data_IF_979424471354
#
_entry.id   IF_979424471354
#
_cell.length_a   1.000
_cell.length_b   1.000
_cell.length_c   1.000
_cell.angle_alpha   90.00
_cell.angle_beta   90.00
_cell.angle_gamma   90.00
#
_symmetry.space_group_name_H-M   'P 1'
#
loop_
_entity.id
_entity.type
_entity.pdbx_description
1 polymer ?
#
# COMPACT_ATOMS: atom_id res chain seq x y z
N UNK A 1 12.80 -21.78 -6.81
CA UNK A 1 11.79 -22.55 -6.74
C UNK A 1 10.59 -22.69 -5.91
N UNK A 2 9.67 -22.71 -6.45
CA UNK A 2 7.97 -22.60 -6.27
C UNK A 2 7.61 -24.11 -7.14
N UNK A 3 6.75 -24.52 -5.94
CA UNK A 3 6.32 -25.66 -5.72
C UNK A 3 7.28 -26.97 -5.47
N UNK A 4 7.24 -27.05 -4.48
CA UNK A 4 7.69 -28.49 -3.88
C UNK A 4 6.68 -29.16 -2.73
N UNK A 5 5.39 -28.58 -2.95
CA UNK A 5 4.51 -28.55 -1.53
C UNK A 5 3.19 -28.92 -2.19
N UNK A 6 2.15 -29.74 -2.45
CA UNK A 6 0.84 -29.71 -2.92
C UNK A 6 -0.01 -28.64 -2.25
N UNK A 7 0.12 -27.70 -1.99
CA UNK A 7 -0.24 -26.78 -1.30
C UNK A 7 -1.31 -25.90 -2.56
N UNK A 8 -2.31 -25.48 -2.62
CA UNK A 8 -3.20 -25.14 -2.96
C UNK A 8 -2.14 -23.31 -3.45
N UNK A 9 -2.45 -22.77 -4.65
CA UNK A 9 -1.65 -21.44 -4.83
C UNK A 9 -2.53 -20.39 -3.87
N UNK A 10 -1.51 -19.36 -3.47
CA UNK A 10 -1.74 -18.31 -2.36
C UNK A 10 -2.53 -17.30 -3.14
N UNK A 11 -3.64 -16.47 -2.78
CA UNK A 11 -5.10 -15.90 -3.37
C UNK A 11 -5.00 -14.66 -2.58
N UNK A 12 -5.04 -13.76 -2.77
CA UNK A 12 -5.84 -12.57 -2.47
C UNK A 12 -7.58 -12.64 -2.53
N UNK A 13 -7.79 -12.69 -1.30
CA UNK A 13 -9.54 -13.44 -1.22
C UNK A 13 -10.81 -12.61 -0.54
N UNK A 14 -10.28 -10.71 -0.58
CA UNK A 14 -10.71 -9.97 -0.01
C UNK A 14 -9.97 -8.63 0.48
N UNK A 15 -10.15 -8.00 0.14
CA UNK A 15 -9.78 -6.42 -0.14
C UNK A 15 -10.60 -5.35 0.44
N UNK A 16 -9.66 -4.29 1.08
CA UNK A 16 -10.08 -2.78 0.88
C UNK A 16 -9.44 -1.35 0.71
N UNK A 17 -9.80 -0.17 0.49
CA UNK A 17 -9.42 1.09 0.67
C UNK A 17 -9.73 1.70 1.00
N UNK A 18 -8.89 2.60 2.08
CA UNK A 18 -9.25 3.95 2.25
C UNK A 18 -8.70 4.99 1.77
N UNK A 19 -9.07 5.50 1.03
CA UNK A 19 -8.35 6.47 -0.30
C UNK A 19 -8.83 7.96 -0.05
N UNK A 20 -7.87 9.11 -1.09
CA UNK A 20 -8.39 10.09 -1.32
C UNK A 20 -9.92 10.40 -1.88
N UNK A 21 -10.22 8.87 -2.52
CA UNK A 21 -11.84 8.48 -3.65
C UNK A 21 -12.58 8.13 -2.45
N UNK A 22 -12.27 8.09 -1.34
CA UNK A 22 -13.33 7.35 -0.49
C UNK A 22 -13.07 6.42 1.15
N UNK A 23 -13.55 6.03 1.59
CA UNK A 23 -13.40 5.56 3.08
C UNK A 23 -13.28 3.84 2.59
N UNK A 24 -14.02 3.61 1.44
CA UNK A 24 -14.38 2.00 1.15
C UNK A 24 -13.83 1.55 -0.15
N UNK A 25 -13.78 0.59 -0.21
CA UNK A 25 -13.13 -0.29 -1.67
C UNK A 25 -14.05 0.13 -2.73
N UNK A 26 -15.59 -0.18 -2.65
CA UNK A 26 -16.41 0.67 -3.27
C UNK A 26 -16.80 1.51 -4.00
N UNK A 27 -15.99 2.60 -3.10
CA UNK A 27 -15.58 4.30 -3.71
C UNK A 27 -14.54 4.18 -4.19
N UNK A 28 -13.06 3.24 -3.77
CA UNK A 28 -11.99 3.49 -4.62
C UNK A 28 -12.93 2.81 -5.78
N UNK A 29 -12.91 1.89 -6.39
CA UNK A 29 -13.66 1.13 -7.46
C UNK A 29 -14.20 2.45 -8.24
N UNK A 30 -15.50 2.62 -7.72
CA UNK A 30 -16.08 3.91 -8.55
C UNK A 30 -15.14 5.23 -8.67
N UNK A 31 -14.06 5.40 -7.81
CA UNK A 31 -13.70 6.72 -8.47
C UNK A 31 -12.83 6.65 -9.11
N UNK A 32 -11.80 5.28 -9.26
CA UNK A 32 -11.07 5.11 -10.11
C UNK A 32 -11.27 5.20 -11.72
N UNK A 33 -12.90 4.59 -11.74
CA UNK A 33 -13.48 4.64 -13.24
C UNK A 33 -13.81 6.34 -13.44
N UNK A 34 -13.93 7.20 -13.06
CA UNK A 34 -14.20 8.48 -13.11
C UNK A 34 -12.96 9.27 -13.66
N UNK A 35 -12.01 8.92 -13.70
CA UNK A 35 -10.71 9.35 -14.41
C UNK A 35 -9.98 10.75 -13.74
N UNK A 36 -10.36 10.59 -12.50
CA UNK A 36 -10.34 12.21 -12.07
C UNK A 36 -9.33 12.25 -10.99
N UNK A 37 -8.40 13.26 -10.91
CA UNK A 37 -7.70 13.47 -9.88
C UNK A 37 -8.26 13.96 -8.74
N UNK A 38 -7.97 13.22 -7.30
CA UNK A 38 -8.40 13.53 -6.26
C UNK A 38 -7.97 14.59 -5.32
N UNK A 39 -6.63 15.14 -6.14
CA UNK A 39 -6.23 16.03 -5.55
C UNK A 39 -6.77 17.71 -5.53
N UNK A 40 -6.97 18.07 -4.18
CA UNK A 40 -7.17 19.42 -4.03
C UNK A 40 -6.54 20.43 -3.44
N UNK A 41 -6.65 21.55 -3.62
CA UNK A 41 -5.90 22.50 -2.69
C UNK A 41 -5.59 22.68 -1.34
N UNK A 42 -5.00 22.90 -0.77
CA UNK A 42 -4.69 22.88 0.42
C UNK A 42 -4.93 24.44 1.28
N UNK A 43 -5.74 24.38 2.38
CA UNK A 43 -5.86 25.56 2.83
C UNK A 43 -4.63 26.00 3.41
N UNK A 44 -3.69 27.85 3.06
CA UNK A 44 -2.68 28.12 3.59
C UNK A 44 -3.05 28.13 5.03
N UNK A 45 -4.19 28.63 5.87
CA UNK A 45 -4.23 28.56 6.84
C UNK A 45 -3.81 27.52 7.92
N UNK A 46 -4.27 26.55 7.44
CA UNK A 46 -4.51 24.95 7.94
C UNK A 46 -2.87 24.35 7.99
N UNK A 47 -2.44 24.42 6.40
CA UNK A 47 -1.54 23.94 6.05
C UNK A 47 -0.17 24.59 5.52
N UNK A 48 1.12 24.80 6.54
CA UNK A 48 1.99 25.84 6.41
C UNK A 48 2.94 24.44 5.60
N UNK A 49 2.81 24.47 4.31
CA UNK A 49 3.94 23.24 3.23
C UNK A 49 3.88 24.06 1.75
N UNK A 50 5.13 23.50 1.59
CA UNK A 50 5.61 23.92 0.38
C UNK A 50 5.03 23.45 -1.04
N UNK A 51 3.66 22.71 -0.59
CA UNK A 51 2.76 22.16 -1.47
C UNK A 51 1.57 23.05 -2.00
N UNK A 52 1.37 23.04 -2.76
CA UNK A 52 -0.73 23.79 -3.29
C UNK A 52 -1.59 22.78 -2.89
N UNK A 53 -1.78 21.74 -2.94
CA UNK A 53 -2.48 20.82 -3.47
C UNK A 53 -2.16 19.10 -2.86
N UNK A 54 -2.61 18.73 -2.18
CA UNK A 54 -2.44 17.01 -1.84
C UNK A 54 -3.66 16.28 -1.85
N UNK A 55 -3.98 14.92 -2.19
CA UNK A 55 -4.86 14.38 -1.57
C UNK A 55 -5.09 13.85 -1.00
N UNK A 56 -6.19 14.22 0.02
CA UNK A 56 -6.96 13.59 1.12
C UNK A 56 -7.47 12.75 1.02
N UNK A 57 -7.97 12.08 2.38
CA UNK A 57 -9.11 11.64 2.53
C UNK A 57 -10.35 12.00 2.78
N UNK A 58 -11.40 12.30 2.16
CA UNK A 58 -12.29 13.12 2.47
C UNK A 58 -13.03 12.92 3.45
N UNK A 59 -13.16 13.79 4.69
CA UNK A 59 -14.07 13.61 6.07
C UNK A 59 -13.07 12.42 7.13
N UNK A 60 -11.79 12.57 7.14
CA UNK A 60 -11.55 11.21 7.72
C UNK A 60 -11.03 12.36 8.81
N UNK A 61 -12.05 11.53 9.95
CA UNK A 61 -11.50 12.01 11.59
C UNK A 61 -11.60 11.03 12.49
N UNK A 62 -10.47 10.40 12.87
CA UNK A 62 -10.18 9.18 13.89
C UNK A 62 -11.73 8.87 14.73
N UNK A 63 -11.67 9.98 15.33
CA UNK A 63 -12.96 9.70 16.49
C UNK A 63 -14.33 9.49 16.37
N UNK A 64 -14.47 9.94 14.90
CA UNK A 64 -16.06 10.32 13.91
C UNK A 64 -16.19 8.99 13.77
N UNK A 65 -15.20 8.00 13.08
CA UNK A 65 -15.18 6.96 12.42
C UNK A 65 -15.13 5.72 13.61
N UNK A 66 -13.89 6.19 14.22
CA UNK A 66 -13.56 5.04 14.95
C UNK A 66 -14.31 4.59 16.64
N UNK A 67 -14.64 6.29 17.14
CA UNK A 67 -15.30 6.35 18.12
C UNK A 67 -13.97 6.87 18.97
N UNK A 68 -14.83 7.17 20.58
CA UNK A 68 -13.68 7.56 21.40
C UNK A 68 -13.04 7.08 22.08
N UNK A 69 -13.29 5.58 22.30
CA UNK A 69 -12.33 4.77 23.10
C UNK A 69 -11.40 4.44 22.49
N UNK A 70 -9.94 4.17 23.01
CA UNK A 70 -8.98 4.16 22.10
C UNK A 70 -8.11 4.89 21.44
N UNK A 71 -8.29 5.77 21.00
CA UNK A 71 -8.86 6.82 19.66
C UNK A 71 -8.08 8.08 20.17
N UNK A 72 -7.80 8.60 21.35
CA UNK A 72 -7.59 9.59 22.11
C UNK A 72 -5.60 10.32 21.47
N UNK A 73 -5.22 9.07 21.46
CA UNK A 73 -3.48 9.68 21.08
C UNK A 73 -3.49 8.67 19.38
N UNK A 74 -4.22 8.28 19.23
CA UNK A 74 -4.01 7.33 17.56
C UNK A 74 -3.34 8.43 16.70
N UNK A 75 -2.58 8.63 15.71
CA UNK A 75 -1.84 9.19 14.81
C UNK A 75 -2.87 9.11 13.87
N UNK A 76 -2.66 9.94 12.80
CA UNK A 76 -3.50 9.64 11.41
C UNK A 76 -3.29 8.56 10.33
N UNK A 77 -1.68 7.75 10.31
CA UNK A 77 -1.57 6.49 9.83
C UNK A 77 -1.96 5.26 10.62
N UNK A 78 -1.84 5.42 11.78
CA UNK A 78 -2.64 4.40 12.76
C UNK A 78 -4.27 4.42 12.30
N UNK A 79 -4.57 5.82 12.65
CA UNK A 79 -6.34 5.66 12.07
C UNK A 79 -7.16 5.48 10.93
N UNK A 80 -6.04 5.51 9.46
CA UNK A 80 -5.94 5.18 8.44
C UNK A 80 -5.99 3.52 8.31
N UNK A 81 -5.07 2.61 9.05
CA UNK A 81 -4.82 1.66 9.03
C UNK A 81 -6.04 0.79 9.77
N UNK A 82 -5.74 0.70 10.98
CA UNK A 82 -7.32 0.35 11.89
C UNK A 82 -8.51 0.36 11.10
N UNK A 83 -8.52 1.77 10.53
CA UNK A 83 -10.22 1.85 9.51
C UNK A 83 -10.53 0.77 8.63
N UNK A 84 -9.07 1.02 7.40
CA UNK A 84 -9.00 -0.07 6.46
C UNK A 84 -9.14 -1.58 7.02
N UNK A 85 -8.31 -2.06 8.25
CA UNK A 85 -8.47 -3.03 8.86
C UNK A 85 -9.94 -3.54 9.28
N UNK A 86 -10.67 -2.60 9.91
CA UNK A 86 -11.81 -3.10 10.26
C UNK A 86 -12.74 -3.20 9.14
N UNK A 87 -12.50 -2.53 7.63
CA UNK A 87 -14.16 -2.37 7.22
C UNK A 87 -14.02 -3.71 6.04
N UNK A 88 -12.19 -4.23 6.04
CA UNK A 88 -12.00 -5.65 5.19
C UNK A 88 -12.56 -6.88 6.11
N UNK A 89 -12.33 -6.37 7.66
CA UNK A 89 -12.66 -7.71 8.57
C UNK A 89 -14.34 -7.87 8.89
N UNK A 90 -15.19 -6.34 8.52
CA UNK A 90 -16.28 -6.17 8.35
C UNK A 90 -17.27 -6.27 7.48
N UNK A 91 -17.08 -6.53 6.09
CA UNK A 91 -17.76 -6.34 4.86
C UNK A 91 -17.86 -4.84 4.77
N UNK A 92 -17.25 -3.86 5.27
CA UNK A 92 -17.96 -2.34 5.13
C UNK A 92 -19.01 -1.98 5.64
N UNK A 93 -19.44 -2.68 6.36
CA UNK A 93 -21.01 -2.13 6.95
C UNK A 93 -20.86 -1.45 8.32
N UNK A 94 -21.77 -0.84 8.52
CA UNK A 94 -21.71 0.38 9.36
C UNK A 94 -22.52 -0.22 11.07
N UNK A 95 -23.01 -1.06 10.85
CA UNK A 95 -24.02 -1.41 11.77
C UNK A 95 -22.98 -2.21 12.64
N UNK A 96 -22.49 -1.93 13.88
CA UNK A 96 -21.65 -2.59 14.73
C UNK A 96 -22.05 -4.30 14.91
N UNK A 97 -23.34 -4.76 14.35
CA UNK A 97 -22.76 -6.17 14.78
C UNK A 97 -22.46 -7.44 13.24
N UNK A 98 -21.84 -6.53 12.61
CA UNK A 98 -21.45 -7.17 11.22
C UNK A 98 -20.63 -8.54 11.94
N UNK A 99 -20.79 -9.55 11.23
CA UNK A 99 -20.13 -10.85 11.61
C UNK A 99 -18.40 -10.67 10.89
N UNK A 100 -17.11 -10.60 11.75
CA UNK A 100 -16.11 -10.70 11.45
C UNK A 100 -16.28 -11.99 10.22
N UNK A 101 -15.21 -11.67 9.17
CA UNK A 101 -14.60 -12.31 7.79
C UNK A 101 -13.98 -13.54 8.03
N UNK A 102 -14.76 -14.76 8.07
CA UNK A 102 -15.07 -16.19 7.97
C UNK A 102 -13.13 -16.09 8.11
N UNK A 103 -12.59 -17.27 9.05
CA UNK A 103 -11.64 -17.58 8.92
C UNK A 103 -10.23 -16.73 9.31
N UNK A 104 -11.10 -15.29 9.52
CA UNK A 104 -9.92 -14.29 10.29
C UNK A 104 -9.82 -14.63 11.46
N UNK A 105 -9.42 -15.23 12.50
CA UNK A 105 -8.98 -15.09 14.11
C UNK A 105 -8.15 -14.33 14.46
N UNK A 106 -7.73 -14.96 15.56
CA UNK A 106 -6.83 -14.18 16.62
C UNK A 106 -5.66 -14.84 16.53
N UNK A 107 -5.47 -15.20 15.40
CA UNK A 107 -4.04 -16.33 15.11
C UNK A 107 -3.89 -15.92 13.20
N UNK A 108 -4.35 -14.85 13.04
CA UNK A 108 -4.78 -14.83 11.47
C UNK A 108 -3.05 -13.67 11.82
N UNK A 109 -1.86 -13.67 10.80
CA UNK A 109 -1.04 -12.83 10.91
C UNK A 109 -0.99 -10.93 10.18
N UNK A 110 -0.18 -10.55 10.75
CA UNK A 110 -0.54 -8.93 10.10
C UNK A 110 1.27 -8.63 9.38
N UNK A 111 0.60 -8.07 8.33
CA UNK A 111 2.55 -7.43 7.29
C UNK A 111 1.67 -6.44 7.17
N UNK A 112 1.93 -5.25 8.14
CA UNK A 112 1.26 -3.59 7.58
C UNK A 112 2.25 -3.04 6.77
N UNK A 113 3.04 -2.18 6.05
CA UNK A 113 3.69 -1.57 5.16
C UNK A 113 3.47 0.36 5.26
N UNK A 114 4.80 0.35 5.84
CA UNK A 114 4.42 2.30 5.99
C UNK A 114 6.26 2.98 5.68
N UNK A 115 5.84 4.24 5.57
CA UNK A 115 7.02 4.99 5.19
C UNK A 115 8.29 4.73 6.10
N UNK A 116 7.65 5.72 7.14
CA UNK A 116 8.15 6.16 8.70
C UNK A 116 7.54 5.72 9.67
N UNK A 117 6.14 5.99 9.41
CA UNK A 117 5.18 5.62 10.72
C UNK A 117 4.48 7.38 10.24
N UNK A 118 4.02 7.54 11.51
CA UNK A 118 3.67 9.12 11.91
C UNK A 118 4.98 9.96 12.05
N UNK A 119 5.18 10.90 10.90
CA UNK A 119 6.33 11.42 10.73
C UNK A 119 5.86 13.05 11.71
N UNK A 120 4.80 13.19 11.45
CA UNK A 120 4.03 13.94 12.44
C UNK A 120 4.38 14.40 13.52
N UNK A 121 3.84 12.78 14.04
CA UNK A 121 4.48 12.26 15.57
C UNK A 121 5.78 12.59 16.18
N UNK A 122 6.82 11.93 14.85
CA UNK A 122 8.01 11.89 15.35
C UNK A 122 8.62 13.19 15.97
N UNK A 123 8.03 14.09 15.07
CA UNK A 123 8.48 15.54 14.36
C UNK A 123 7.99 16.57 16.08
N UNK A 124 6.64 16.09 16.10
CA UNK A 124 6.32 16.94 17.45
C UNK A 124 6.67 16.89 19.22
N UNK A 125 6.90 14.80 18.87
CA UNK A 125 7.46 14.37 20.22
C UNK A 125 9.04 15.01 20.59
N UNK A 126 9.78 15.14 19.22
CA UNK A 126 10.83 15.37 18.91
C UNK A 126 11.59 16.97 19.57
N UNK A 127 10.46 17.74 18.80
CA UNK A 127 10.36 19.21 19.38
C UNK A 127 10.22 19.50 20.37
N UNK A 128 9.29 18.57 20.96
CA UNK A 128 8.52 18.76 22.71
C UNK A 128 9.57 18.32 23.58
N UNK A 129 10.69 17.68 23.14
CA UNK A 129 11.94 17.33 23.86
C UNK A 129 13.03 18.38 23.60
N UNK A 130 13.21 19.29 22.85
CA UNK A 130 14.05 20.17 22.06
C UNK A 130 13.83 21.27 23.11
N UNK A 131 12.70 21.74 23.07
CA UNK A 131 12.08 22.79 23.32
C UNK A 131 11.36 23.37 24.37
N UNK A 132 11.17 22.40 25.58
CA UNK A 132 10.70 22.17 26.79
C UNK A 132 11.89 22.44 27.57
N UNK A 133 11.17 22.74 29.04
CA UNK A 133 12.69 22.95 30.00
C UNK A 133 13.62 21.99 30.45
N UNK A 134 12.99 20.63 30.64
CA UNK A 134 13.77 20.18 30.10
C UNK A 134 13.33 18.66 29.16
N UNK A 135 14.17 17.77 28.69
CA UNK A 135 13.90 17.08 27.23
C UNK A 135 13.23 15.99 27.59
N UNK A 136 13.38 15.53 28.69
CA UNK A 136 11.90 14.39 29.40
C UNK A 136 10.66 15.10 29.49
N UNK A 137 10.13 16.51 29.42
CA UNK A 137 9.01 16.82 29.51
C UNK A 137 7.94 16.66 28.61
N UNK A 138 8.01 15.83 28.28
CA UNK A 138 7.35 15.14 27.06
C UNK A 138 5.69 14.61 27.20
N UNK A 139 4.79 14.47 26.66
CA UNK A 139 3.80 13.97 27.11
C UNK A 139 3.97 11.99 26.59
N UNK A 140 3.90 11.27 27.52
CA UNK A 140 4.25 9.33 27.49
C UNK A 140 3.39 9.31 26.69
N UNK A 141 1.78 9.56 26.81
CA UNK A 141 1.06 8.88 25.73
C UNK A 141 0.74 9.10 24.37
N UNK A 142 2.42 10.10 23.53
CA UNK A 142 2.12 10.25 22.36
C UNK A 142 3.68 9.36 21.49
N UNK A 143 4.45 8.59 23.01
CA UNK A 143 5.72 8.09 22.66
C UNK A 143 5.26 7.02 21.72
N UNK A 144 4.41 6.00 21.99
CA UNK A 144 4.45 5.06 21.01
C UNK A 144 4.34 5.20 19.70
N UNK A 145 3.35 6.37 19.21
CA UNK A 145 3.00 6.97 17.84
C UNK A 145 4.41 7.76 17.43
N UNK A 146 5.63 7.26 17.84
CA UNK A 146 6.84 7.83 17.63
C UNK A 146 7.58 6.59 16.88
N UNK A 147 7.52 5.17 16.92
CA UNK A 147 7.65 4.28 16.33
C UNK A 147 7.22 3.53 15.43
N UNK A 148 7.66 2.83 14.09
CA UNK A 148 7.16 2.88 12.74
C UNK A 148 5.95 1.91 12.65
N UNK A 149 6.72 1.21 13.57
CA UNK A 149 4.95 -0.38 13.88
C UNK A 149 3.91 0.22 15.00
N UNK A 150 3.93 1.41 15.26
CA UNK A 150 2.73 1.84 15.94
C UNK A 150 1.43 1.42 14.79
N UNK A 151 1.33 1.51 13.84
CA UNK A 151 0.03 1.41 12.60
C UNK A 151 -0.26 0.24 12.83
N UNK A 152 0.78 -0.63 12.66
CA UNK A 152 0.54 -2.16 12.99
C UNK A 152 0.49 -3.02 14.32
N UNK A 153 0.88 -2.51 15.05
CA UNK A 153 0.49 -2.76 16.61
C UNK A 153 -0.78 -2.66 17.19
N UNK A 154 -1.23 -1.34 16.79
CA UNK A 154 -2.26 -0.99 17.05
C UNK A 154 -3.38 -1.43 16.28
N UNK A 155 -2.91 -1.71 15.39
CA UNK A 155 -4.11 -1.91 14.20
C UNK A 155 -4.62 -3.50 15.00
N UNK A 156 -3.71 -4.06 15.49
CA UNK A 156 -3.83 -5.74 15.90
C UNK A 156 -4.23 -5.94 17.09
N UNK A 157 -3.90 -4.99 17.96
CA UNK A 157 -4.47 -4.84 19.37
C UNK A 157 -6.00 -4.69 19.35
N UNK A 158 -6.57 -3.81 18.40
CA UNK A 158 -7.74 -2.83 17.98
C UNK A 158 -8.56 -4.11 17.48
N UNK A 159 -7.91 -4.90 16.59
CA UNK A 159 -8.59 -5.91 16.07
C UNK A 159 -8.29 -7.48 16.74
N UNK A 160 -7.36 -7.80 17.81
CA UNK A 160 -7.79 -8.90 18.65
C UNK A 160 -6.70 -10.13 17.76
N UNK A 161 -6.10 -9.15 16.61
CA UNK A 161 -4.99 -9.99 15.87
C UNK A 161 -4.00 -10.42 17.19
N UNK A 162 -3.36 -11.43 16.93
CA UNK A 162 -2.22 -12.63 18.05
C UNK A 162 -1.33 -13.01 17.56
N UNK A 163 -1.58 -13.44 15.90
CA UNK A 163 -0.43 -13.94 15.14
C UNK A 163 0.43 -12.78 14.59
N UNK A 164 1.83 -13.11 13.90
CA UNK A 164 2.80 -12.72 13.69
C UNK A 164 2.50 -11.16 13.42
N UNK A 165 3.15 -10.13 13.36
CA UNK A 165 3.15 -8.78 13.33
C UNK A 165 3.87 -8.17 12.86
N UNK A 166 4.44 -7.09 11.83
CA UNK A 166 5.42 -7.23 11.25
C UNK A 166 4.87 -5.81 10.23
N UNK A 167 5.93 -4.44 10.43
CA UNK A 167 6.09 -3.55 10.37
C UNK A 167 7.46 -3.49 8.95
N UNK A 168 6.63 -3.09 7.88
CA UNK A 168 7.54 -3.02 6.63
C UNK A 168 7.56 -2.32 6.01
N UNK A 169 9.32 -1.48 5.85
CA UNK A 169 9.28 0.02 5.39
C UNK A 169 10.03 -0.34 3.63
N UNK A 170 9.79 0.07 3.07
CA UNK A 170 11.08 0.11 1.34
C UNK A 170 10.18 0.82 0.24
N UNK A 171 10.60 2.09 0.88
CA UNK A 171 9.50 3.07 -0.15
C UNK A 171 8.37 2.58 -0.62
N UNK A 172 8.46 3.13 -1.92
CA UNK A 172 7.11 2.32 -3.25
C UNK A 172 7.10 1.33 -3.04
N UNK A 173 7.91 0.21 -2.96
CA UNK A 173 8.17 -1.51 -3.07
C UNK A 173 7.49 -1.81 -1.58
N UNK A 174 6.86 -0.99 -0.74
CA UNK A 174 6.71 -1.42 0.46
C UNK A 174 5.25 -2.45 0.14
N UNK A 175 3.96 -2.09 -0.16
CA UNK A 175 3.08 -2.94 -0.56
C UNK A 175 3.72 -4.46 -0.69
N UNK A 176 4.15 -4.11 -2.17
CA UNK A 176 4.92 -5.70 -2.54
C UNK A 176 5.62 -6.16 -1.58
N UNK A 177 6.51 -5.65 -0.82
CA UNK A 177 7.31 -6.55 0.21
C UNK A 177 6.19 -7.16 1.35
N UNK A 178 5.41 -5.85 1.78
CA UNK A 178 4.22 -6.30 2.63
C UNK A 178 4.19 -8.30 2.18
N UNK A 179 3.43 -8.07 0.93
CA UNK A 179 2.62 -9.14 0.09
C UNK A 179 4.05 -10.70 -0.05
N UNK A 180 5.14 -9.87 -0.14
CA UNK A 180 6.33 -11.17 -0.17
C UNK A 180 6.20 -11.69 1.54
N UNK A 181 6.31 -10.77 2.24
CA UNK A 181 6.65 -10.98 3.77
C UNK A 181 5.16 -12.15 3.98
N UNK A 182 4.36 -11.71 3.72
CA UNK A 182 2.85 -12.17 4.13
C UNK A 182 3.07 -13.81 3.53
N UNK A 183 3.84 -14.32 2.25
CA UNK A 183 3.67 -15.45 1.47
C UNK A 183 4.54 -16.31 2.25
N UNK A 184 6.33 -15.54 2.79
CA UNK A 184 7.04 -16.15 3.48
C UNK A 184 6.57 -16.57 4.99
N UNK A 185 5.44 -15.98 5.70
CA UNK A 185 4.60 -16.24 6.66
C UNK A 185 4.10 -17.54 6.09
N UNK A 186 3.23 -17.89 5.43
CA UNK A 186 2.70 -18.62 4.82
C UNK A 186 3.38 -20.01 4.51
N UNK A 187 4.59 -19.97 3.93
CA UNK A 187 5.44 -20.86 3.43
C UNK A 187 6.02 -21.17 4.78
N UNK A 188 6.28 -20.67 5.87
CA UNK A 188 7.22 -21.72 6.92
C UNK A 188 5.89 -21.89 7.87
N UNK A 189 5.11 -21.71 7.44
CA UNK A 189 3.67 -22.37 8.25
C UNK A 189 3.57 -21.71 9.65
N UNK A 190 3.54 -20.15 9.73
CA UNK A 190 3.69 -18.87 11.00
C UNK A 190 1.89 -18.70 10.85
N UNK A 191 1.58 -18.85 9.67
CA UNK A 191 0.34 -18.03 9.47
C UNK A 191 -0.47 -18.78 8.43
N UNK A 192 -1.85 -19.01 8.42
CA UNK A 192 -2.55 -19.74 7.29
C UNK A 192 -3.12 -18.60 6.43
N UNK A 193 -3.90 -17.84 7.31
CA UNK A 193 -4.33 -15.92 6.99
C UNK A 193 -3.26 -15.04 7.45
N UNK A 194 -2.85 -13.94 6.29
CA UNK A 194 -2.31 -12.56 6.40
C UNK A 194 -2.94 -11.68 6.45
N UNK A 195 -3.26 -10.97 7.11
CA UNK A 195 -3.86 -9.14 6.25
C UNK A 195 -2.43 -8.87 5.81
N UNK A 196 -2.67 -8.33 4.93
CA UNK A 196 -1.44 -7.66 4.47
C UNK A 196 -1.70 -6.10 3.67
N UNK A 197 -0.83 -5.21 3.31
CA UNK A 197 -1.20 -3.94 2.71
C UNK A 197 -0.53 -3.27 3.18
N UNK A 198 -0.46 -1.65 2.67
CA UNK A 198 0.31 -0.17 3.62
C UNK A 198 -0.43 0.57 3.71
N UNK A 199 0.04 1.73 4.53
CA UNK A 199 -0.47 2.58 5.09
C UNK A 199 0.78 4.26 5.00
N UNK A 200 -0.20 5.28 4.31
CA UNK A 200 0.61 6.45 4.26
C UNK A 200 -0.05 7.18 4.51
N UNK A 201 0.37 8.39 5.45
CA UNK A 201 0.07 9.71 5.96
C UNK A 201 -0.42 10.96 5.39
N UNK A 202 -1.16 11.89 5.09
CA UNK A 202 -0.26 13.02 4.58
C UNK A 202 -0.27 13.98 5.80
N UNK A 203 0.73 14.68 6.03
CA UNK A 203 1.22 15.49 7.75
C UNK A 203 2.46 16.42 6.85
N UNK A 204 2.24 17.54 7.51
CA UNK A 204 2.75 18.86 7.26
C UNK A 204 4.23 18.37 7.42
N UNK A 205 4.87 17.68 8.54
CA UNK A 205 6.66 16.84 8.77
C UNK A 205 6.94 15.86 7.17
N UNK A 206 5.80 15.18 6.79
CA UNK A 206 6.08 14.27 5.38
C UNK A 206 6.33 15.24 4.10
N UNK A 207 5.05 16.87 4.19
CA UNK A 207 5.29 17.24 2.87
C UNK A 207 6.61 18.11 3.08
N UNK A 208 7.18 18.38 4.21
CA UNK A 208 8.70 18.90 4.11
C UNK A 208 9.46 18.34 4.17
N UNK A 209 9.85 16.65 4.29
CA UNK A 209 10.50 15.49 4.34
C UNK A 209 10.49 15.39 2.52
N UNK A 210 9.35 15.79 2.06
CA UNK A 210 9.24 15.26 0.49
C UNK A 210 9.89 16.69 0.03
N UNK A 211 9.42 17.53 0.11
CA UNK A 211 9.85 18.84 -0.68
C UNK A 211 11.63 18.43 -0.20
N UNK A 212 12.47 18.72 0.74
CA UNK A 212 13.81 18.26 0.64
C UNK A 212 14.07 17.40 0.66
N UNK A 213 13.71 16.13 0.26
CA UNK A 213 14.22 14.81 -0.78
C UNK A 213 14.14 15.05 -2.18
N UNK A 214 13.26 16.19 -2.68
CA UNK A 214 13.42 16.34 -4.20
C UNK A 214 14.02 18.40 -4.21
N UNK A 215 14.49 18.92 -3.35
CA UNK A 215 15.42 19.78 -3.55
C UNK A 215 16.61 20.31 -4.33
N UNK A 216 16.89 19.02 -5.54
CA UNK A 216 17.94 18.86 -6.46
C UNK A 216 16.81 18.32 -7.97
N UNK A 217 15.95 18.27 -7.70
CA UNK A 217 14.73 18.24 -8.92
C UNK A 217 14.55 19.83 -9.66
N UNK A 218 15.04 20.03 -10.72
CA UNK A 218 14.92 21.95 -10.87
C UNK A 218 13.55 22.12 -11.57
N UNK A 219 12.79 21.47 -10.97
CA UNK A 219 11.15 21.99 -10.93
C UNK A 219 10.04 22.04 -9.80
N UNK A 220 9.90 23.10 -8.86
CA UNK A 220 8.70 23.60 -8.20
C UNK A 220 7.34 23.24 -8.95
N UNK A 221 7.45 22.76 -9.71
CA UNK A 221 6.01 22.74 -11.48
C UNK A 221 5.94 21.21 -11.36
N UNK A 222 6.65 20.22 -11.53
CA UNK A 222 6.58 18.78 -11.58
C UNK A 222 6.35 17.72 -10.23
N UNK A 223 6.02 18.82 -9.09
CA UNK A 223 5.79 18.08 -7.91
C UNK A 223 4.68 17.52 -7.81
N UNK A 224 4.73 15.58 -7.74
CA UNK A 224 3.76 15.21 -7.89
C UNK A 224 2.85 15.36 -6.66
N UNK A 225 1.48 15.58 -6.70
CA UNK A 225 0.53 15.70 -5.90
C UNK A 225 0.78 14.53 -4.88
N UNK A 226 1.01 15.00 -2.99
CA UNK A 226 1.31 13.92 -2.85
C UNK A 226 -0.21 13.05 -1.86
N UNK A 227 -0.18 11.96 -1.81
CA UNK A 227 -1.64 11.50 -1.30
C UNK A 227 -1.59 10.54 0.10
N UNK A 228 -2.70 10.26 0.44
CA UNK A 228 -2.40 9.41 1.96
C UNK A 228 -3.63 8.08 1.71
N UNK A 229 -3.62 7.12 2.50
CA UNK A 229 -4.56 6.42 2.62
C UNK A 229 -4.26 5.23 3.15
N UNK A 230 -4.84 3.98 3.02
CA UNK A 230 -4.39 2.93 3.37
C UNK A 230 -4.99 1.71 2.63
N UNK A 231 -4.28 0.35 1.79
CA UNK A 231 -5.23 -0.30 0.90
C UNK A 231 -4.37 -1.94 1.53
N UNK A 232 -5.02 -2.24 2.11
CA UNK A 232 -5.40 -3.63 2.68
C UNK A 232 -6.03 -5.06 2.08
N UNK A 233 -5.54 -6.19 1.98
CA UNK A 233 -5.89 -7.10 1.95
C UNK A 233 -6.02 -8.47 2.68
N UNK A 234 -6.58 -9.81 2.26
CA UNK A 234 -6.29 -10.94 3.26
C UNK A 234 -5.82 -11.83 2.27
N UNK A 235 -4.86 -12.56 2.48
CA UNK A 235 -3.91 -13.77 1.94
C UNK A 235 -4.03 -14.93 2.35
N UNK A 236 -4.37 -15.71 1.99
CA UNK A 236 -5.12 -17.01 2.19
C UNK A 236 -4.65 -18.18 1.14
N UNK A 237 -4.53 -19.68 1.61
CA UNK A 237 -4.63 -20.39 0.52
C UNK A 237 -5.44 -20.46 0.04
N UNK A 238 -5.45 -20.92 -1.46
CA UNK A 238 -7.01 -20.75 -2.24
C UNK A 238 -7.71 -22.23 -1.65
N UNK A 239 -7.54 -23.20 -1.12
CA UNK A 239 -8.37 -23.99 0.00
C UNK A 239 -9.18 -23.33 0.76
N UNK A 240 -8.19 -22.87 1.58
CA UNK A 240 -8.81 -22.31 2.97
C UNK A 240 -9.89 -21.08 2.40
N UNK A 241 -9.64 -20.44 1.58
CA UNK A 241 -10.56 -19.28 0.79
C UNK A 241 -11.57 -20.11 0.24
N UNK A 242 -11.88 -20.86 -0.31
CA UNK A 242 -12.99 -21.93 -0.46
C UNK A 242 -13.82 -22.16 0.85
N UNK A 243 -12.92 -22.77 1.64
CA UNK A 243 -13.90 -23.69 2.42
C UNK A 243 -14.51 -22.25 3.51
N UNK A 244 -14.16 -21.35 3.40
CA UNK A 244 -14.54 -19.97 4.09
C UNK A 244 -15.48 -19.44 3.11
N UNK A 245 -16.12 -19.52 1.69
CA UNK A 245 -17.25 -19.24 0.77
C UNK A 245 -16.25 -18.02 0.11
N UNK A 246 -15.44 -18.16 0.27
CA UNK A 246 -14.70 -16.92 -1.02
C UNK A 246 -13.78 -17.84 -2.14
N UNK A 247 -14.02 -17.38 -3.41
CA UNK A 247 -13.80 -17.37 -4.33
C UNK A 247 -12.14 -17.58 -4.50
N UNK A 248 -11.75 -16.79 -4.25
CA UNK A 248 -10.13 -16.21 -4.62
C UNK A 248 -10.61 -14.69 -5.38
N UNK A 249 -10.02 -13.52 -5.26
CA UNK A 249 -10.04 -12.70 -6.55
C UNK A 249 -8.58 -12.50 -7.02
N UNK A 250 -7.31 -12.68 -6.66
CA UNK A 250 -6.81 -12.63 -7.61
C UNK A 250 -5.32 -13.79 -6.97
N UNK A 251 -4.46 -14.47 -7.81
CA UNK A 251 -3.59 -15.45 -7.02
C UNK A 251 -2.66 -14.79 -7.92
N UNK A 252 -1.60 -14.90 -6.46
CA UNK A 252 -0.03 -14.21 -6.55
C UNK A 252 0.64 -15.19 -7.24
N UNK A 253 0.66 -14.85 -8.59
CA UNK A 253 1.84 -16.09 -9.41
C UNK A 253 3.28 -15.59 -8.78
N UNK A 254 3.69 -14.47 -8.75
CA UNK A 254 5.08 -14.46 -8.20
C UNK A 254 5.40 -13.26 -8.32
N UNK A 255 6.98 -12.46 -7.32
CA UNK A 255 7.35 -11.45 -7.51
C UNK A 255 8.85 -11.75 -7.28
N UNK A 256 9.40 -10.52 -7.84
CA UNK A 256 10.92 -10.44 -8.08
C UNK A 256 11.26 -8.99 -7.66
N UNK A 257 12.16 -8.86 -7.07
CA UNK A 257 12.68 -7.49 -6.50
C UNK A 257 14.21 -7.22 -6.92
N UNK A 258 14.84 -6.08 -6.96
CA UNK A 258 16.03 -6.19 -6.97
C UNK A 258 16.60 -4.77 -6.62
N UNK A 259 17.62 -4.17 -6.26
CA UNK A 259 18.30 -3.19 -5.80
C UNK A 259 19.20 -2.48 -7.17
N UNK A 260 18.79 -1.08 -6.69
CA UNK A 260 19.62 -0.02 -7.76
C UNK A 260 20.48 0.92 -7.10
N UNK A 261 21.59 1.22 -7.57
CA UNK A 261 22.77 1.92 -6.84
C UNK A 261 21.78 3.71 -7.06
N UNK A 262 21.21 3.83 -8.21
CA UNK A 262 20.91 5.07 -8.55
C UNK A 262 19.74 5.00 -9.67
N UNK A 263 19.04 6.51 -10.02
CA UNK A 263 17.77 5.45 -11.54
C UNK A 263 18.33 5.33 -12.48
N UNK A 264 19.68 5.42 -12.84
CA UNK A 264 19.89 4.90 -14.23
C UNK A 264 20.03 3.49 -14.17
N UNK A 265 21.15 3.05 -12.98
CA UNK A 265 20.57 1.48 -12.75
C UNK A 265 19.29 1.17 -12.61
N UNK A 266 18.31 1.84 -11.98
CA UNK A 266 17.08 1.45 -11.85
C UNK A 266 16.40 0.82 -13.35
N UNK A 267 16.15 0.98 -14.60
CA UNK A 267 16.21 0.80 -15.06
C UNK A 267 16.14 -0.78 -15.64
N UNK A 268 17.73 -0.77 -15.68
CA UNK A 268 18.30 -2.24 -16.13
C UNK A 268 18.13 -3.35 -14.82
N UNK A 269 17.74 -2.93 -13.32
CA UNK A 269 17.59 -3.87 -12.39
C UNK A 269 15.94 -4.32 -12.69
N UNK A 270 15.45 -3.39 -12.66
CA UNK A 270 13.65 -3.73 -12.78
C UNK A 270 13.51 -4.35 -13.60
N UNK A 271 13.83 -3.83 -15.36
CA UNK A 271 13.55 -4.64 -16.77
C UNK A 271 14.15 -6.25 -16.03
N UNK A 272 15.52 -6.14 -15.89
CA UNK A 272 15.81 -7.28 -15.61
C UNK A 272 15.63 -8.24 -14.02
N UNK A 273 14.47 -7.62 -13.18
CA UNK A 273 13.23 -8.16 -12.43
C UNK A 273 12.27 -8.91 -13.30
N UNK A 274 11.59 -7.51 -14.01
CA UNK A 274 10.23 -8.58 -14.90
C UNK A 274 10.90 -9.57 -15.50
N UNK A 275 11.84 -9.22 -16.80
CA UNK A 275 12.46 -10.19 -17.26
C UNK A 275 12.34 -11.86 -16.16
N UNK A 276 13.08 -11.90 -15.75
CA UNK A 276 13.26 -13.15 -14.35
C UNK A 276 12.09 -13.67 -14.16
N UNK A 277 11.15 -12.73 -13.80
CA UNK A 277 9.88 -13.02 -13.71
C UNK A 277 8.77 -13.81 -14.40
N UNK A 278 8.75 -12.89 -15.45
CA UNK A 278 7.88 -13.46 -16.74
C UNK A 278 8.76 -14.95 -17.39
N UNK A 279 9.90 -15.18 -17.52
CA UNK A 279 10.44 -16.26 -17.60
C UNK A 279 9.73 -17.24 -16.73
N UNK A 280 10.44 -17.30 -15.61
CA UNK A 280 9.94 -18.66 -14.55
C UNK A 280 8.37 -18.63 -14.24
N UNK A 281 7.62 -18.03 -15.05
CA UNK A 281 5.90 -18.07 -14.50
C UNK A 281 5.82 -18.51 -16.05
N UNK A 282 6.55 -18.38 -16.97
CA UNK A 282 5.87 -18.64 -18.33
C UNK A 282 5.07 -17.58 -18.88
N UNK A 283 4.66 -16.77 -18.48
CA UNK A 283 4.05 -15.70 -19.11
C UNK A 283 4.71 -14.72 -19.91
N UNK A 284 4.19 -14.24 -21.16
CA UNK A 284 4.58 -13.72 -21.82
C UNK A 284 4.08 -12.26 -22.01
N UNK A 285 4.80 -11.15 -22.41
CA UNK A 285 4.78 -10.03 -22.51
C UNK A 285 3.11 -9.50 -23.15
N UNK A 286 3.00 -9.92 -24.47
CA UNK A 286 1.54 -10.15 -25.13
C UNK A 286 0.46 -10.94 -24.36
N UNK A 287 0.94 -11.83 -23.12
CA UNK A 287 -0.52 -12.26 -22.35
C UNK A 287 -0.63 -11.51 -21.42
N UNK A 288 0.06 -10.44 -20.85
CA UNK A 288 -0.59 -9.12 -19.96
C UNK A 288 -1.92 -8.35 -20.10
N UNK A 289 -2.85 -8.57 -19.41
CA UNK A 289 -3.73 -8.03 -19.42
C UNK A 289 -3.84 -6.54 -18.89
N UNK A 290 -3.11 -6.40 -18.30
CA UNK A 290 -2.53 -4.82 -17.49
C UNK A 290 -1.04 -4.67 -17.17
N UNK A 291 -0.53 -3.15 -16.98
CA UNK A 291 0.06 -3.47 -16.24
C UNK A 291 0.20 -1.64 -15.02
N UNK A 292 -0.05 -2.16 -13.97
CA UNK A 292 -0.23 -1.28 -12.42
C UNK A 292 1.10 -0.88 -12.61
N UNK A 293 1.81 0.54 -13.09
CA UNK A 293 2.88 1.07 -12.47
C UNK A 293 3.27 1.95 -11.02
N UNK A 294 4.19 2.60 -10.94
CA UNK A 294 4.02 3.54 -9.10
C UNK A 294 3.82 4.75 -9.80
N UNK A 295 3.98 5.29 -10.95
CA UNK A 295 3.35 6.97 -11.33
C UNK A 295 4.68 7.33 -10.57
N UNK A 296 5.63 7.11 -9.94
CA UNK A 296 6.46 7.82 -9.70
C UNK A 296 7.24 8.98 -10.35
N UNK A 297 7.40 9.93 -9.77
CA UNK A 297 7.71 11.10 -10.26
C UNK A 297 9.10 11.43 -10.55
N UNK A 298 9.66 12.23 -11.77
CA UNK A 298 10.85 12.33 -12.27
C UNK A 298 12.03 11.23 -12.70
N UNK A 299 12.54 11.19 -12.30
CA UNK A 299 13.86 9.76 -12.75
C UNK A 299 13.69 9.07 -12.24
N UNK A 300 12.96 8.38 -11.05
CA UNK A 300 12.26 7.16 -11.13
C UNK A 300 11.62 6.71 -11.58
N UNK A 301 10.21 7.46 -12.50
CA UNK A 301 9.05 7.44 -13.10
C UNK A 301 9.34 7.08 -14.44
N UNK A 302 10.41 7.87 -14.93
CA UNK A 302 11.32 7.64 -16.08
C UNK A 302 11.89 7.13 -16.79
N UNK A 303 12.65 6.01 -15.28
CA UNK A 303 13.57 4.82 -15.09
C UNK A 303 12.87 3.48 -15.21
N UNK A 304 11.27 3.22 -14.36
CA UNK A 304 10.19 2.67 -14.36
C UNK A 304 9.66 2.48 -16.16
N UNK A 305 9.62 3.59 -16.82
CA UNK A 305 8.67 3.50 -18.06
C UNK A 305 9.40 2.79 -18.69
N UNK A 306 11.13 3.13 -18.97
CA UNK A 306 12.05 3.19 -20.03
C UNK A 306 12.21 1.33 -20.10
N UNK A 307 12.23 1.08 -18.30
CA UNK A 307 12.46 -0.72 -17.60
C UNK A 307 10.87 -1.50 -18.39
N UNK A 308 9.89 -1.08 -18.55
CA UNK A 308 8.95 -1.56 -18.50
C UNK A 308 8.84 -1.87 -20.53
N UNK A 309 9.31 -1.01 -20.84
CA UNK A 309 9.34 -0.80 -22.27
C UNK A 309 10.45 -1.88 -22.90
N UNK A 310 11.82 -1.59 -22.08
CA UNK A 310 13.11 -3.06 -22.32
C UNK A 310 12.39 -4.57 -22.23
N UNK A 311 11.62 -4.60 -21.01
CA UNK A 311 11.33 -5.97 -20.46
C UNK A 311 9.66 -6.55 -21.51
N UNK A 312 9.25 -5.59 -21.90
CA UNK A 312 7.90 -6.04 -22.88
C UNK A 312 7.76 -5.86 -24.01
N UNK A 313 9.30 -5.94 -24.75
CA UNK A 313 9.76 -6.01 -26.39
C UNK A 313 8.58 -5.40 -27.40
N UNK A 314 8.01 -4.42 -27.06
CA UNK A 314 6.86 -3.86 -28.25
C UNK A 314 5.40 -4.13 -27.56
N UNK A 315 5.15 -5.31 -26.74
CA UNK A 315 3.54 -5.05 -26.34
C UNK A 315 3.55 -4.13 -25.42
N UNK A 316 2.10 -4.06 -25.63
CA UNK A 316 1.88 -2.17 -25.27
C UNK A 316 0.21 -2.63 -24.37
N UNK A 317 0.04 -3.60 -22.99
CA UNK A 317 -0.92 -3.61 -22.06
C UNK A 317 -1.56 -2.72 -21.63
N UNK A 318 -2.74 -2.43 -21.64
CA UNK A 318 -3.65 -1.39 -21.20
C UNK A 318 -2.37 -0.52 -19.28
N UNK A 319 -2.22 0.49 -19.47
CA UNK A 319 -1.71 1.08 -18.04
C UNK A 319 -2.92 1.68 -17.09
N UNK A 320 -2.47 1.33 -15.92
CA UNK A 320 -3.04 1.73 -14.63
C UNK A 320 -1.75 2.64 -13.55
N UNK A 321 -1.65 3.70 -13.56
CA UNK A 321 -1.21 4.56 -12.87
C UNK A 321 -2.30 5.32 -12.05
N UNK A 322 -2.09 4.59 -10.72
CA UNK A 322 -3.20 5.16 -9.42
C UNK A 322 -2.68 6.43 -9.08
N UNK A 323 -1.36 6.65 -8.87
CA UNK A 323 -0.82 8.17 -8.74
C UNK A 323 -1.36 9.12 -9.00
N UNK A 324 -1.85 9.28 -10.46
CA UNK A 324 -2.80 10.16 -11.14
C UNK A 324 -4.05 10.68 -10.92
N UNK A 325 -4.46 9.64 -9.27
CA UNK A 325 -5.76 9.69 -9.19
C UNK A 325 -5.80 9.91 -8.01
N UNK A 326 -4.98 9.46 -6.99
CA UNK A 326 -4.48 9.37 -5.27
C UNK A 326 -3.60 9.86 -4.81
N UNK A 327 -2.76 10.11 -6.10
CA UNK A 327 -1.68 11.03 -5.18
C UNK A 327 -0.67 10.05 -5.06
N UNK A 328 0.61 10.68 -5.04
CA UNK A 328 2.24 9.93 -4.43
C UNK A 328 1.48 9.49 -2.77
N UNK A 329 1.76 8.25 -2.84
CA UNK A 329 0.88 7.87 -1.15
C UNK A 329 2.33 7.06 -1.07
N UNK A 330 3.52 7.16 -1.72
CA UNK A 330 5.08 6.68 -0.99
C UNK A 330 5.01 5.29 -1.08
N UNK A 331 4.47 4.67 0.61
CA UNK A 331 4.89 3.56 0.89
C UNK A 331 3.83 2.50 0.54
N UNK A 332 2.23 3.30 0.63
CA UNK A 332 1.06 2.90 0.20
C UNK A 332 0.76 2.89 -1.16
N UNK A 333 1.79 2.71 -2.45
CA UNK A 333 1.62 3.20 -3.33
C UNK A 333 1.24 1.91 -4.34
N UNK A 334 2.34 0.63 -4.17
CA UNK A 334 2.34 -1.01 -4.25
C UNK A 334 0.75 -1.26 -3.92
N UNK A 335 0.37 -0.85 -2.69
CA UNK A 335 -0.65 -1.23 -2.19
C UNK A 335 -2.03 -0.79 -2.84
N UNK A 336 -2.43 0.36 -3.28
CA UNK A 336 -3.29 0.73 -3.84
C UNK A 336 -3.04 0.10 -5.60
N UNK A 337 -2.21 0.08 -6.08
CA UNK A 337 -1.77 -0.73 -7.39
C UNK A 337 -2.52 -2.17 -7.63
N UNK A 338 -2.30 -2.69 -6.51
CA UNK A 338 -2.98 -3.94 -5.98
C UNK A 338 -4.19 -4.02 -5.88
N UNK A 339 -4.88 -2.59 -5.06
CA UNK A 339 -6.24 -2.55 -5.08
C UNK A 339 -6.92 -2.08 -6.62
N UNK A 340 -6.17 -1.37 -7.14
CA UNK A 340 -6.61 -0.72 -8.75
C UNK A 340 -6.76 -1.95 -9.61
N UNK A 341 -5.73 -3.14 -9.39
CA UNK A 341 -6.10 -4.35 -10.25
C UNK A 341 -6.73 -4.90 -9.72
N UNK A 342 -7.39 -5.30 -8.68
CA UNK A 342 -8.62 -5.65 -7.99
C UNK A 342 -10.03 -4.93 -8.48
N UNK A 343 -9.82 -3.83 -8.37
CA UNK A 343 -11.11 -2.87 -8.65
C UNK A 343 -11.63 -3.34 -9.86
N UNK A 344 -10.63 -3.30 -10.96
CA UNK A 344 -10.59 -3.36 -12.66
C UNK A 344 -11.00 -4.67 -12.66
N UNK A 345 -10.57 -5.43 -11.89
CA UNK A 345 -11.30 -6.90 -12.32
C UNK A 345 -12.86 -6.87 -11.51
N UNK A 346 -13.15 -6.41 -10.81
CA UNK A 346 -14.61 -6.23 -10.05
C UNK A 346 -15.59 -5.56 -11.23
N UNK A 347 -14.89 -5.03 -12.25
CA UNK A 347 -15.47 -3.93 -13.14
C UNK A 347 -15.32 -4.90 -14.41
N UNK A 348 -14.75 -5.97 -14.24
CA UNK A 348 -14.40 -7.14 -15.64
C UNK A 348 -13.99 -6.28 -16.93
N UNK A 349 -13.07 -5.12 -16.42
CA UNK A 349 -12.25 -4.53 -17.40
C UNK A 349 -10.67 -5.25 -16.99
N UNK A 350 -10.72 -6.21 -16.08
CA UNK A 350 -9.42 -7.46 -16.34
C UNK A 350 -10.10 -8.61 -16.22
N UNK A 351 -10.21 -9.53 -17.08
CA UNK A 351 -11.53 -11.02 -17.36
C UNK A 351 -10.45 -11.36 -16.48
N UNK A 352 -11.64 -12.84 -15.86
CA UNK A 352 -10.90 -14.08 -15.00
C UNK A 352 -9.64 -14.48 -16.39
N UNK A 353 -8.84 -15.08 -15.74
CA UNK A 353 -7.88 -15.76 -15.96
C UNK A 353 -6.52 -14.55 -16.66
N UNK A 354 -7.14 -13.33 -16.84
CA UNK A 354 -6.13 -12.37 -17.09
C UNK A 354 -5.21 -12.01 -16.16
N UNK A 355 -3.80 -11.58 -16.52
CA UNK A 355 -2.89 -11.35 -15.54
C UNK A 355 -1.90 -9.91 -15.56
N UNK A 356 -2.12 -9.70 -14.60
CA UNK A 356 -1.60 -7.83 -14.87
C UNK A 356 -0.18 -7.79 -13.44
N UNK A 357 0.78 -7.34 -14.20
CA UNK A 357 2.10 -6.45 -13.80
C UNK A 357 1.61 -5.76 -13.58
N UNK A 358 2.06 -5.38 -11.83
CA UNK A 358 2.22 -4.63 -10.72
C UNK A 358 4.36 -4.10 -10.69
N UNK A 359 4.43 -3.25 -11.14
CA UNK A 359 5.82 -2.49 -10.73
C UNK A 359 6.27 -1.61 -9.92
N UNK A 360 7.36 -1.71 -9.62
CA UNK A 360 7.67 -0.17 -8.94
C UNK A 360 9.06 0.05 -8.34
N UNK A 361 9.19 1.76 -8.28
CA UNK A 361 10.52 1.72 -8.18
C UNK A 361 10.39 3.33 -7.32
N UNK A 362 11.77 2.69 -6.29
CA UNK A 362 12.03 3.92 -5.27
C UNK A 362 13.12 4.58 -5.36
N UNK A 363 13.07 5.92 -4.61
CA UNK A 363 14.59 7.06 -4.99
C UNK A 363 15.62 6.48 -3.69
N UNK A 364 15.67 5.12 -3.20
CA UNK A 364 16.35 4.34 -2.04
C UNK A 364 16.79 3.63 -3.01
N UNK A 365 16.23 2.95 -4.41
CA UNK A 365 16.76 2.16 -5.16
C UNK A 365 16.12 0.73 -5.33
N UNK A 366 15.13 0.61 -4.22
CA UNK A 366 14.35 -0.67 -4.46
C UNK A 366 13.56 -0.83 -5.54
N UNK A 367 13.60 -1.45 -6.07
CA UNK A 367 12.92 -2.05 -7.62
C UNK A 367 11.81 -3.25 -7.11
N UNK A 368 10.81 -3.02 -7.56
CA UNK A 368 9.65 -4.33 -7.63
C UNK A 368 9.13 -4.72 -8.71
N UNK A 369 8.28 -6.33 -8.94
CA UNK A 369 7.67 -6.66 -10.07
C UNK A 369 6.39 -7.99 -8.98
N UNK A 370 5.52 -7.75 -9.48
CA UNK A 370 4.63 -8.50 -9.11
C UNK A 370 4.14 -9.02 -10.55
N UNK A 371 3.13 -10.23 -10.36
CA UNK A 371 2.47 -10.94 -11.43
C UNK A 371 0.92 -11.59 -10.37
N UNK A 372 -0.07 -10.54 -10.92
CA UNK A 372 -1.68 -11.33 -10.11
C UNK A 372 -2.41 -11.95 -11.58
N UNK A 373 -2.71 -12.80 -11.16
CA UNK A 373 -3.90 -13.47 -12.21
C UNK A 373 -5.10 -13.37 -11.07
N UNK A 374 -6.18 -13.15 -12.48
CA UNK A 374 -7.46 -13.09 -12.15
C UNK A 374 -8.19 -14.36 -12.13
N UNK A 375 -9.11 -14.42 -10.83
CA UNK A 375 -9.92 -15.52 -10.76
C UNK A 375 -11.12 -15.51 -10.98
#
# INVERSE_FOLDING_TARGET
MVNASGGAAPVISAWTAVSPLGLRGADFTAGLGSGRSAGRPLDPEEWSVPFRAASLVPGFHIRQILGRKGTRSMDRATGLAVTAIRHLLTGEREDGEAERLAGVDERTGLALGTSTGSAQSIMDFTRDSLVGDKPFYVDPARFPNTVMNCAAGQSAIWHGLKGPNTTIAGGRATGLLALQYALRLQRAGRADAVLCGAVEEFSSARAWLEWHARADEDSADSAAVLGEGAAVWLLEPGASAREHGRAGLAEVVGLEFGCAVDARAARTVLAGAIGRLLERTGVTPGALAAVADSGAPGAEGAAERAALADALGGAEPPRITVADTVGDTCAAAAAFQIAAVLALAEREEIASGGTALVTTVDRDGVVGAALLRIR
#
